data_IF_476254591330
#
_entry.id   IF_476254591330
#
_cell.length_a   1.000
_cell.length_b   1.000
_cell.length_c   1.000
_cell.angle_alpha   90.00
_cell.angle_beta   90.00
_cell.angle_gamma   90.00
#
_symmetry.space_group_name_H-M   'P 1'
#
loop_
_entity.id
_entity.type
_entity.pdbx_description
1 polymer ?
#
# COMPACT_ATOMS: atom_id res chain seq x y z
N UNK A 1 -36.81 -27.91 -8.61
CA UNK A 1 -36.21 -27.06 -7.04
C UNK A 1 -34.64 -27.58 -7.06
N UNK A 2 -34.23 -26.83 -8.08
CA UNK A 2 -32.53 -26.77 -8.20
C UNK A 2 -31.90 -25.90 -7.20
N UNK A 3 -30.74 -26.79 -6.33
CA UNK A 3 -30.14 -26.51 -5.21
C UNK A 3 -29.24 -25.63 -5.60
N UNK A 4 -28.95 -24.83 -5.45
CA UNK A 4 -27.44 -23.55 -6.05
C UNK A 4 -26.66 -23.79 -4.36
N UNK A 5 -25.81 -24.53 -3.82
CA UNK A 5 -25.09 -24.69 -2.76
C UNK A 5 -24.01 -23.14 -3.23
N UNK A 6 -24.07 -22.44 -3.16
CA UNK A 6 -22.91 -21.42 -2.50
C UNK A 6 -21.76 -22.00 -1.65
N UNK A 7 -20.53 -22.32 -2.44
CA UNK A 7 -19.83 -22.75 -1.62
C UNK A 7 -18.91 -21.05 -1.05
N UNK A 8 -18.90 -20.53 0.21
CA UNK A 8 -18.22 -19.11 0.06
C UNK A 8 -16.89 -19.66 0.25
N UNK A 9 -16.34 -19.00 -0.96
CA UNK A 9 -14.75 -19.25 -1.10
C UNK A 9 -13.91 -17.77 0.00
N UNK A 10 -14.03 -18.44 1.24
CA UNK A 10 -13.42 -17.60 2.24
C UNK A 10 -12.30 -17.75 1.89
N UNK A 11 -11.15 -16.69 0.88
CA UNK A 11 -9.82 -16.55 0.57
C UNK A 11 -9.62 -15.83 1.76
N UNK A 12 -8.93 -16.79 3.21
CA UNK A 12 -8.61 -16.18 4.44
C UNK A 12 -7.27 -15.69 4.03
N UNK A 13 -7.27 -14.33 3.76
CA UNK A 13 -6.22 -13.50 3.60
C UNK A 13 -5.37 -13.58 5.31
N UNK A 14 -4.20 -13.84 5.21
CA UNK A 14 -3.76 -14.13 6.36
C UNK A 14 -2.80 -12.82 6.82
N UNK A 15 -3.34 -12.06 7.77
CA UNK A 15 -2.83 -10.76 8.00
C UNK A 15 -1.54 -10.68 9.02
N UNK A 16 -1.16 -9.49 9.35
CA UNK A 16 0.48 -9.57 9.71
C UNK A 16 0.48 -9.70 11.08
N UNK A 17 0.66 -10.40 11.33
CA UNK A 17 0.59 -11.00 13.09
C UNK A 17 1.44 -9.85 14.49
N UNK A 18 2.32 -8.78 13.67
CA UNK A 18 3.23 -7.99 14.01
C UNK A 18 1.71 -6.47 14.10
N UNK A 19 1.98 -6.25 13.08
CA UNK A 19 0.77 -4.73 12.54
C UNK A 19 -0.47 -5.05 12.42
N UNK A 20 -1.31 -6.18 12.09
CA UNK A 20 -2.54 -6.57 11.86
C UNK A 20 -2.92 -5.37 10.13
N UNK A 21 -2.10 -4.30 9.84
CA UNK A 21 -2.48 -3.62 9.01
C UNK A 21 -2.64 -3.99 7.57
N UNK A 22 -1.78 -4.86 7.61
CA UNK A 22 -0.78 -5.43 6.12
C UNK A 22 -0.97 -7.16 6.14
N UNK A 23 -1.20 -7.30 4.47
CA UNK A 23 -0.53 -9.06 4.63
C UNK A 23 0.16 -9.56 4.61
N UNK A 24 0.10 -10.99 5.28
CA UNK A 24 1.39 -11.69 5.58
C UNK A 24 1.92 -11.72 3.81
N UNK A 25 3.84 -11.35 4.31
CA UNK A 25 3.89 -11.77 2.73
C UNK A 25 5.55 -12.83 3.33
N UNK A 26 6.16 -12.81 4.51
CA UNK A 26 6.80 -13.04 4.91
C UNK A 26 6.67 -14.52 6.10
N UNK A 27 7.38 -15.82 6.26
CA UNK A 27 7.23 -17.09 6.92
C UNK A 27 8.68 -16.80 7.29
N UNK A 28 8.72 -16.95 9.07
CA UNK A 28 10.41 -17.51 9.36
C UNK A 28 10.31 -18.98 10.30
N UNK A 29 10.89 -19.46 8.98
CA UNK A 29 10.83 -21.25 9.62
C UNK A 29 12.14 -21.12 10.45
N UNK A 30 12.25 -20.57 10.92
CA UNK A 30 13.11 -20.34 12.53
C UNK A 30 12.33 -21.18 13.74
N UNK A 31 12.86 -22.69 14.13
CA UNK A 31 12.16 -23.24 15.62
C UNK A 31 12.31 -22.19 16.92
N UNK A 32 11.47 -21.73 17.20
CA UNK A 32 11.13 -20.72 18.36
C UNK A 32 11.33 -19.00 18.40
N UNK A 33 11.16 -18.94 16.94
CA UNK A 33 10.87 -17.54 16.13
C UNK A 33 9.11 -16.82 17.03
N UNK A 34 9.05 -16.62 18.10
CA UNK A 34 7.70 -16.07 18.85
C UNK A 34 6.64 -15.50 17.71
N UNK A 35 7.12 -14.81 16.68
CA UNK A 35 6.06 -14.32 15.35
C UNK A 35 6.63 -14.94 14.17
N UNK A 36 6.29 -16.13 13.07
CA UNK A 36 6.63 -16.82 12.34
C UNK A 36 6.19 -16.19 11.03
N UNK A 37 4.97 -15.52 11.26
CA UNK A 37 3.97 -14.81 10.00
C UNK A 37 4.45 -12.99 10.06
N UNK A 38 4.89 -12.19 8.73
CA UNK A 38 5.06 -10.74 9.16
C UNK A 38 4.93 -10.28 7.64
N UNK A 39 4.06 -8.91 7.72
CA UNK A 39 4.55 -8.38 6.12
C UNK A 39 6.19 -7.65 6.39
N UNK A 40 6.16 -7.66 4.81
CA UNK A 40 7.63 -7.05 4.50
C UNK A 40 8.36 -6.09 5.34
N UNK A 41 7.65 -4.96 5.79
CA UNK A 41 8.25 -4.57 6.78
C UNK A 41 8.37 -4.50 8.37
N UNK A 42 7.65 -5.27 8.64
CA UNK A 42 7.43 -5.67 10.05
C UNK A 42 8.70 -6.75 10.15
N UNK A 43 9.35 -7.50 9.15
CA UNK A 43 10.10 -8.66 8.82
C UNK A 43 11.49 -7.95 9.34
N UNK A 44 11.76 -6.67 8.30
CA UNK A 44 12.95 -6.33 8.37
C UNK A 44 13.11 -5.48 9.78
N UNK A 45 12.01 -5.32 11.11
CA UNK A 45 12.24 -4.62 12.05
C UNK A 45 12.11 -5.64 13.06
N UNK A 46 11.49 -6.72 12.97
CA UNK A 46 11.75 -7.65 13.85
C UNK A 46 12.81 -8.91 13.65
N UNK A 47 13.71 -9.17 12.49
CA UNK A 47 14.78 -9.81 11.85
C UNK A 47 16.20 -8.69 12.42
N UNK A 48 15.77 -7.51 12.34
CA UNK A 48 17.12 -6.54 12.41
C UNK A 48 17.70 -6.91 13.69
N UNK A 49 16.73 -7.25 14.69
CA UNK A 49 17.65 -7.14 16.05
C UNK A 49 18.84 -8.19 16.07
N UNK A 50 19.85 -8.05 16.76
CA UNK A 50 21.33 -8.92 16.55
C UNK A 50 20.94 -10.45 16.76
N UNK A 51 20.02 -10.36 18.45
CA UNK A 51 19.43 -11.84 18.23
C UNK A 51 18.50 -13.06 17.40
N UNK A 52 18.36 -12.20 16.42
CA UNK A 52 17.23 -12.76 15.72
C UNK A 52 17.91 -12.66 13.70
N UNK A 53 18.84 -12.11 14.02
CA UNK A 53 19.89 -11.90 12.72
C UNK A 53 19.74 -13.32 11.66
N UNK A 54 20.28 -14.29 12.51
CA UNK A 54 20.32 -15.73 11.94
C UNK A 54 19.00 -16.64 11.72
N UNK A 55 17.84 -15.72 11.60
CA UNK A 55 16.10 -16.22 11.40
C UNK A 55 16.55 -16.74 9.91
N UNK A 56 15.74 -17.94 9.42
CA UNK A 56 15.74 -18.10 8.17
C UNK A 56 13.87 -17.61 7.52
N UNK A 57 14.19 -16.62 7.26
CA UNK A 57 12.62 -16.41 6.27
C UNK A 57 12.56 -16.60 4.74
N UNK A 58 11.20 -16.82 4.88
CA UNK A 58 11.20 -17.73 3.38
C UNK A 58 9.37 -16.78 2.87
N UNK A 59 9.12 -16.40 1.66
CA UNK A 59 8.03 -15.91 1.42
C UNK A 59 6.72 -16.77 1.40
N UNK A 60 5.90 -16.41 2.24
CA UNK A 60 4.27 -16.54 2.37
C UNK A 60 3.44 -16.54 1.06
N UNK A 61 3.03 -17.27 0.59
CA UNK A 61 2.06 -17.79 -0.46
C UNK A 61 0.87 -17.31 0.30
N UNK A 62 0.31 -16.55 -0.02
CA UNK A 62 -1.11 -16.01 0.37
C UNK A 62 -2.24 -17.41 -0.27
N UNK A 63 -2.81 -18.13 -0.14
CA UNK A 63 -3.82 -18.65 -0.73
C UNK A 63 -4.85 -17.62 -1.97
N UNK A 64 -3.92 -17.41 -2.53
CA UNK A 64 -4.99 -15.75 -3.23
C UNK A 64 -6.29 -16.64 -4.43
N UNK A 65 -7.21 -17.33 -3.89
CA UNK A 65 -7.92 -17.82 -5.03
C UNK A 65 -9.28 -16.54 -5.49
N UNK A 66 -8.87 -15.94 -5.46
CA UNK A 66 -9.96 -14.55 -6.06
C UNK A 66 -9.49 -13.53 -6.89
N UNK A 67 -9.33 -13.11 -8.05
CA UNK A 67 -8.73 -12.51 -9.27
C UNK A 67 -7.29 -11.63 -8.86
N UNK A 68 -6.46 -12.15 -9.53
CA UNK A 68 -5.06 -11.76 -9.83
C UNK A 68 -5.22 -9.93 -10.07
N UNK A 69 -5.45 -9.32 -9.45
CA UNK A 69 -4.71 -8.06 -9.95
C UNK A 69 -3.23 -7.74 -9.42
N UNK A 70 -2.03 -8.00 -10.35
CA UNK A 70 -0.81 -7.87 -10.23
C UNK A 70 -0.10 -7.00 -9.62
N UNK A 71 0.67 -6.90 -8.70
CA UNK A 71 1.99 -5.41 -8.70
C UNK A 71 2.58 -6.58 -9.25
N UNK A 72 3.25 -6.62 -10.70
CA UNK A 72 4.60 -6.89 -11.42
C UNK A 72 5.79 -5.74 -11.10
N UNK A 73 6.25 -6.61 -9.97
CA UNK A 73 7.34 -6.04 -9.21
C UNK A 73 8.57 -6.43 -10.85
N UNK A 74 8.77 -5.46 -11.45
CA UNK A 74 10.03 -4.65 -12.53
C UNK A 74 10.65 -3.55 -11.68
N UNK A 75 11.52 -3.97 -10.80
CA UNK A 75 12.61 -2.81 -11.02
C UNK A 75 12.98 -0.96 -11.04
N UNK A 76 13.76 -0.97 -9.89
CA UNK A 76 14.46 0.40 -9.97
C UNK A 76 14.79 0.81 -11.61
N UNK A 77 13.92 1.87 -11.97
CA UNK A 77 14.69 2.82 -12.78
C UNK A 77 14.58 4.45 -12.95
N UNK A 78 15.09 5.32 -12.31
CA UNK A 78 14.86 6.58 -12.54
C UNK A 78 14.74 6.77 -14.08
N UNK A 79 13.73 7.32 -13.84
CA UNK A 79 13.49 8.58 -14.63
C UNK A 79 12.04 8.41 -15.06
N UNK A 80 11.28 9.72 -14.19
CA UNK A 80 10.05 10.93 -14.43
C UNK A 80 8.70 10.05 -15.68
N UNK A 81 7.80 10.10 -15.32
CA UNK A 81 6.72 10.95 -15.70
C UNK A 81 5.49 10.40 -14.23
N UNK A 82 4.98 11.70 -14.18
CA UNK A 82 4.26 12.47 -13.16
C UNK A 82 2.73 11.51 -13.67
N UNK A 83 2.06 11.07 -12.90
CA UNK A 83 0.50 11.27 -12.18
C UNK A 83 0.17 11.85 -13.00
N UNK A 84 -0.28 11.88 -14.33
CA UNK A 84 -1.31 12.47 -15.38
C UNK A 84 -2.74 12.28 -14.83
N UNK A 85 -3.23 11.77 -13.52
CA UNK A 85 -4.82 11.34 -13.04
C UNK A 85 -5.19 12.40 -11.81
N UNK A 86 -3.58 13.02 -11.04
CA UNK A 86 -3.62 13.98 -10.50
C UNK A 86 -3.75 15.44 -10.82
N UNK A 87 -3.32 15.79 -12.24
CA UNK A 87 -3.83 16.84 -12.23
C UNK A 87 -5.10 17.59 -13.06
N UNK A 88 -6.09 16.33 -13.57
CA UNK A 88 -7.16 16.87 -13.92
C UNK A 88 -8.34 16.45 -12.81
N UNK A 89 -8.39 16.54 -11.81
CA UNK A 89 -9.29 16.95 -10.57
C UNK A 89 -8.85 18.30 -9.54
N UNK A 90 -7.36 18.53 -10.03
CA UNK A 90 -7.15 19.58 -8.88
C UNK A 90 -6.66 20.81 -9.78
N UNK A 91 -6.14 20.88 -11.22
CA UNK A 91 -6.16 21.65 -12.20
C UNK A 91 -7.02 22.92 -12.91
N UNK A 92 -8.47 22.72 -12.90
CA UNK A 92 -9.25 23.68 -13.31
C UNK A 92 -10.03 24.48 -12.02
N UNK A 93 -10.49 23.67 -11.37
CA UNK A 93 -11.01 24.27 -9.93
C UNK A 93 -9.76 25.17 -8.96
N UNK A 94 -8.43 24.64 -8.79
CA UNK A 94 -7.68 25.49 -8.33
C UNK A 94 -7.37 26.42 -9.00
N UNK A 95 -7.46 26.83 -10.45
CA UNK A 95 -7.56 28.15 -11.03
C UNK A 95 -8.46 28.86 -10.95
N UNK A 96 -9.35 28.57 -11.50
CA UNK A 96 -10.25 28.97 -10.83
C UNK A 96 -10.86 29.79 -9.42
N UNK A 97 -10.41 28.67 -8.52
CA UNK A 97 -10.17 29.41 -7.31
C UNK A 97 -9.24 30.43 -7.09
N UNK A 98 -8.00 30.10 -7.99
CA UNK A 98 -7.44 31.70 -7.51
C UNK A 98 -7.52 32.68 -8.04
N UNK A 99 -8.09 32.49 -9.77
CA UNK A 99 -8.70 33.88 -10.06
C UNK A 99 -9.66 34.65 -9.54
N UNK A 100 -10.81 33.67 -8.41
CA UNK A 100 -11.45 34.30 -7.68
C UNK A 100 -10.83 35.06 -6.79
N UNK A 101 -9.64 34.32 -5.97
CA UNK A 101 -8.96 35.06 -4.88
C UNK A 101 -8.41 36.45 -5.53
N UNK A 102 -7.85 36.51 -6.67
CA UNK A 102 -7.21 37.44 -7.02
C UNK A 102 -8.02 38.48 -7.59
N UNK A 103 -9.39 38.50 -8.09
CA UNK A 103 -10.50 39.33 -8.55
C UNK A 103 -10.90 40.00 -6.97
N UNK A 104 -11.36 39.22 -6.00
CA UNK A 104 -11.42 39.94 -4.44
C UNK A 104 -10.27 40.92 -4.26
N UNK A 105 -9.02 40.93 -4.68
CA UNK A 105 -7.65 41.04 -4.03
C UNK A 105 -7.41 42.95 -4.69
N UNK A 106 -8.54 43.57 -5.71
CA UNK A 106 -8.37 44.03 -6.73
C UNK A 106 -9.04 45.66 -6.39
N UNK A 107 -8.85 46.10 -5.03
CA UNK A 107 -9.58 47.11 -4.54
C UNK A 107 -8.51 47.85 -3.70
N UNK A 108 -7.26 48.34 -3.89
CA UNK A 108 -7.11 49.23 -2.54
C UNK A 108 -5.71 50.11 -3.26
N UNK A 109 -6.40 50.79 -3.64
CA UNK A 109 -6.08 52.10 -4.72
C UNK A 109 -4.32 52.75 -4.23
N UNK A 110 -3.81 53.01 -5.63
CA UNK A 110 -2.76 53.64 -5.92
C UNK A 110 -2.21 55.22 -4.51
N UNK A 111 -1.56 54.88 -4.27
CA UNK A 111 -1.35 56.57 -3.79
C UNK A 111 -0.65 57.74 -4.55
N UNK A 112 -1.13 58.35 -5.02
CA UNK A 112 -0.48 59.72 -5.76
C UNK A 112 -0.69 61.05 -4.60
#
# INVERSE_FOLDING_TARGET
>A
AAQFHLLSMTSSIVDCSFCGDNPAAVYCSTPACSRNILCRSCDSLWHGHPNRKNHVTEPYHQQQSGLAITPSSTEVSSRRFFNIEFWIFNGPAVLLFALLLLSLCGKADTPS
#
